data_IF_090015642232
#
_entry.id   IF_090015642232
#
_cell.length_a   1.000
_cell.length_b   1.000
_cell.length_c   1.000
_cell.angle_alpha   90.00
_cell.angle_beta   90.00
_cell.angle_gamma   90.00
#
_symmetry.space_group_name_H-M   'P 1'
#
loop_
_entity.id
_entity.type
_entity.pdbx_description
1 polymer ?
#
# COMPACT_ATOMS: atom_id res chain seq x y z
N UNK A 1 15.53 -16.34 -12.64
CA UNK A 1 15.53 -16.90 -11.19
C UNK A 1 14.43 -16.11 -10.37
N UNK A 2 14.34 -16.72 -9.69
CA UNK A 2 13.17 -15.88 -8.80
C UNK A 2 13.59 -15.08 -7.54
N UNK A 3 12.96 -13.92 -6.98
CA UNK A 3 13.65 -13.12 -6.25
C UNK A 3 14.14 -13.52 -5.06
N UNK A 4 13.42 -14.82 -4.66
CA UNK A 4 13.58 -15.52 -3.42
C UNK A 4 15.29 -16.47 -3.71
N UNK A 5 15.43 -16.77 -4.47
CA UNK A 5 16.51 -17.44 -5.17
C UNK A 5 17.84 -16.52 -5.15
N UNK A 6 17.60 -15.48 -5.58
CA UNK A 6 18.45 -14.41 -5.49
C UNK A 6 19.22 -13.59 -3.89
N UNK A 7 17.95 -13.38 -3.30
CA UNK A 7 18.45 -13.55 -1.90
C UNK A 7 19.10 -14.23 -1.29
N UNK A 8 18.79 -15.68 -1.60
CA UNK A 8 19.59 -16.96 -0.87
C UNK A 8 21.00 -17.00 -1.17
N UNK A 9 20.81 -17.20 -2.76
CA UNK A 9 22.63 -16.99 -3.60
C UNK A 9 23.57 -15.72 -3.14
N UNK A 10 22.84 -14.33 -3.05
CA UNK A 10 23.67 -13.48 -2.32
C UNK A 10 24.32 -13.51 -0.86
N UNK A 11 23.61 -14.14 0.25
CA UNK A 11 24.52 -14.70 1.12
C UNK A 11 23.93 -13.22 2.18
N UNK A 12 23.15 -12.14 1.82
CA UNK A 12 22.82 -11.14 2.47
C UNK A 12 22.26 -10.99 3.88
N UNK A 13 22.12 -11.97 4.01
CA UNK A 13 21.12 -13.01 5.27
C UNK A 13 22.32 -12.91 6.78
N UNK A 14 24.06 -13.19 6.15
CA UNK A 14 24.49 -13.28 7.04
C UNK A 14 26.01 -12.62 7.03
N UNK A 15 25.40 -11.04 6.21
CA UNK A 15 26.52 -10.48 6.65
C UNK A 15 26.34 -9.36 7.82
N UNK A 16 26.55 -8.10 7.98
CA UNK A 16 26.14 -7.27 9.39
C UNK A 16 25.21 -6.50 8.73
N UNK A 17 24.20 -6.64 9.97
CA UNK A 17 22.91 -6.46 10.01
C UNK A 17 22.85 -4.59 9.88
N UNK A 18 24.14 -4.00 10.39
CA UNK A 18 24.21 -2.57 10.30
C UNK A 18 24.55 -2.03 8.80
N UNK A 19 24.88 -3.41 7.79
CA UNK A 19 25.27 -2.76 6.34
C UNK A 19 23.52 -2.78 5.45
N UNK A 20 23.74 -1.64 4.87
CA UNK A 20 22.12 -1.50 4.14
C UNK A 20 22.26 -2.59 3.08
N UNK A 21 21.10 -3.26 3.01
CA UNK A 21 20.52 -4.40 2.26
C UNK A 21 19.38 -4.51 2.36
N UNK A 22 18.92 -5.79 1.69
CA UNK A 22 17.18 -6.13 1.26
C UNK A 22 16.32 -6.19 2.30
N UNK A 23 17.08 -6.86 3.30
CA UNK A 23 16.81 -6.95 4.62
C UNK A 23 16.54 -6.73 5.76
N UNK A 24 17.29 -5.19 5.38
CA UNK A 24 17.23 -4.09 6.64
C UNK A 24 16.91 -3.04 6.05
N UNK A 25 16.27 -2.87 4.60
CA UNK A 25 15.87 -1.79 4.47
C UNK A 25 14.04 -1.62 4.39
N UNK A 26 13.67 -2.17 5.74
CA UNK A 26 12.78 -1.65 6.51
C UNK A 26 12.43 -0.88 7.15
N UNK A 27 11.30 0.09 6.74
CA UNK A 27 10.56 0.99 7.57
C UNK A 27 9.23 0.84 8.39
N UNK A 28 9.71 1.75 10.00
CA UNK A 28 8.74 1.77 10.61
C UNK A 28 7.31 2.41 10.32
N UNK A 29 5.97 1.75 10.62
CA UNK A 29 5.12 2.56 10.13
C UNK A 29 4.57 4.04 10.10
N UNK A 30 4.00 4.43 9.59
CA UNK A 30 3.84 6.28 9.26
C UNK A 30 3.56 6.95 10.76
N UNK A 31 3.93 8.33 10.58
CA UNK A 31 3.78 9.02 11.86
C UNK A 31 2.72 9.92 11.87
N UNK A 32 2.20 9.52 10.26
CA UNK A 32 1.40 10.49 9.92
C UNK A 32 -0.38 9.83 9.68
N UNK A 33 -1.49 10.19 9.85
CA UNK A 33 -2.69 9.59 9.40
C UNK A 33 -2.73 8.87 8.14
N UNK A 34 -3.84 7.84 7.95
CA UNK A 34 -4.18 7.71 6.56
C UNK A 34 -4.96 8.86 6.04
N UNK A 35 -4.42 8.64 4.86
CA UNK A 35 -5.19 10.26 3.86
C UNK A 35 -6.53 9.37 3.34
N UNK A 36 -7.40 10.36 3.61
CA UNK A 36 -8.70 9.79 3.41
C UNK A 36 -8.78 10.27 1.95
N UNK A 37 -8.93 9.65 0.71
CA UNK A 37 -9.02 9.85 -0.45
C UNK A 37 -10.03 9.04 -1.43
N UNK A 38 -10.40 9.36 -2.42
CA UNK A 38 -11.31 9.25 -3.06
C UNK A 38 -10.81 7.63 -4.20
N UNK A 39 -11.62 6.63 -4.06
CA UNK A 39 -10.55 5.33 -4.68
C UNK A 39 -11.12 5.43 -6.18
N UNK A 40 -12.06 6.43 -6.61
CA UNK A 40 -11.79 6.43 -7.75
C UNK A 40 -11.32 7.07 -8.58
N UNK A 41 -11.15 8.61 -7.90
CA UNK A 41 -10.59 10.07 -8.08
C UNK A 41 -9.22 10.64 -7.88
N UNK A 42 -9.10 9.69 -6.28
CA UNK A 42 -7.92 10.54 -5.60
C UNK A 42 -8.46 11.76 -5.07
N UNK A 43 -9.15 12.57 -5.26
CA UNK A 43 -10.27 13.33 -4.35
C UNK A 43 -10.01 13.33 -3.04
N UNK A 44 -10.83 14.82 -2.14
CA UNK A 44 -11.11 13.95 -0.82
C UNK A 44 -12.21 13.16 -0.74
N UNK A 45 -12.28 11.84 0.23
CA UNK A 45 -13.28 10.92 -0.42
C UNK A 45 -13.86 10.88 1.04
N UNK A 46 -15.07 11.65 1.25
CA UNK A 46 -15.80 11.75 2.04
C UNK A 46 -16.74 10.90 2.86
N UNK A 47 -17.10 9.98 2.08
CA UNK A 47 -18.01 8.78 2.19
C UNK A 47 -17.66 7.67 2.09
N UNK A 48 -18.20 6.48 2.69
CA UNK A 48 -17.59 4.89 2.47
C UNK A 48 -18.44 4.31 2.43
N UNK A 49 -18.37 3.41 1.21
CA UNK A 49 -19.03 2.18 0.89
C UNK A 49 -19.35 1.51 2.25
N UNK A 50 -20.15 1.40 2.02
CA UNK A 50 -20.88 0.31 3.58
C UNK A 50 -20.50 -1.21 3.52
N UNK A 51 -20.72 -1.72 2.05
CA UNK A 51 -20.08 -3.15 1.86
C UNK A 51 -18.54 -3.70 1.98
N UNK A 52 -17.39 -2.78 1.15
CA UNK A 52 -16.35 -2.54 1.33
C UNK A 52 -15.02 -1.59 1.88
N UNK A 53 -16.21 -0.56 2.45
CA UNK A 53 -15.32 0.54 3.42
C UNK A 53 -14.43 1.48 2.97
N UNK A 54 -14.16 1.19 1.21
CA UNK A 54 -13.59 2.07 0.43
C UNK A 54 -13.94 3.32 0.57
N UNK A 55 -13.77 4.67 0.19
CA UNK A 55 -14.20 6.13 0.08
C UNK A 55 -14.23 6.83 -0.97
N UNK A 56 -15.34 7.35 -1.19
CA UNK A 56 -15.41 7.94 -2.55
C UNK A 56 -15.80 9.25 -2.52
N UNK A 57 -15.58 10.34 -3.37
CA UNK A 57 -15.94 12.29 -2.69
C UNK A 57 -17.50 12.40 -2.80
N UNK A 58 -18.06 11.38 -3.78
CA UNK A 58 -20.02 11.81 -3.90
C UNK A 58 -20.38 11.19 -5.29
N UNK A 59 -21.52 11.28 -5.54
CA UNK A 59 -22.36 10.04 -6.31
C UNK A 59 -21.84 9.97 -7.44
N UNK A 60 -21.08 10.79 -8.48
CA UNK A 60 -20.59 9.96 -9.76
C UNK A 60 -19.50 9.02 -9.53
N UNK A 61 -18.60 8.94 -8.16
CA UNK A 61 -17.72 8.57 -8.24
C UNK A 61 -18.74 7.21 -6.71
N UNK A 62 -19.00 6.98 -6.76
CA UNK A 62 -20.23 5.91 -6.23
C UNK A 62 -20.87 5.14 -7.03
N UNK A 63 -21.59 5.66 -8.08
CA UNK A 63 -21.62 4.68 -9.52
C UNK A 63 -20.33 4.30 -10.20
N UNK A 64 -19.28 4.68 -10.21
CA UNK A 64 -18.62 4.37 -10.94
C UNK A 64 -17.60 2.92 -9.87
N UNK A 65 -17.99 3.25 -8.64
CA UNK A 65 -17.45 2.22 -7.57
C UNK A 65 -18.39 0.98 -7.96
N UNK A 66 -19.76 1.30 -7.56
CA UNK A 66 -20.24 0.48 -8.03
C UNK A 66 -20.53 -0.74 -9.15
N UNK A 67 -19.91 0.12 -9.63
CA UNK A 67 -20.09 -0.99 -11.32
C UNK A 67 -18.96 -1.57 -11.66
N UNK A 68 -17.65 -1.71 -11.11
CA UNK A 68 -16.04 -1.73 -10.89
C UNK A 68 -15.57 -2.50 -9.86
N UNK A 69 -16.46 -2.39 -8.27
CA UNK A 69 -15.87 -2.95 -7.34
C UNK A 69 -17.14 -3.82 -6.20
#
# INVERSE_FOLDING_TARGET
KSLKTLILESGIANQNPEEPSYLTADMGPSRYPARRLCSVCGWRGLYSCNRCGMRYCGLPCLKVHQDTR
#
